data_IF_312366823937
#
_entry.id   IF_312366823937
#
_cell.length_a   1.000
_cell.length_b   1.000
_cell.length_c   1.000
_cell.angle_alpha   90.00
_cell.angle_beta   90.00
_cell.angle_gamma   90.00
#
_symmetry.space_group_name_H-M   'P 1'
#
loop_
_entity.id
_entity.type
_entity.pdbx_description
1 polymer ?
#
# COMPACT_ATOMS: atom_id res chain seq x y z
N UNK A 1 -27.66 5.55 14.68
CA UNK A 1 -27.52 4.08 14.38
C UNK A 1 -26.02 3.72 14.95
N UNK A 2 -26.16 2.82 16.15
CA UNK A 2 -25.25 2.08 16.44
C UNK A 2 -24.15 1.25 15.83
N UNK A 3 -22.98 1.36 15.92
CA UNK A 3 -22.07 0.82 14.77
C UNK A 3 -21.95 -0.83 14.98
N UNK A 4 -23.22 -1.57 15.73
CA UNK A 4 -23.40 -3.25 15.18
C UNK A 4 -24.18 -3.22 14.73
N UNK A 5 -25.34 -2.40 14.45
CA UNK A 5 -26.60 -2.43 14.04
C UNK A 5 -26.33 -1.91 12.61
N UNK A 6 -25.39 -1.05 12.00
CA UNK A 6 -24.76 -0.70 10.86
C UNK A 6 -24.44 -2.13 10.21
N UNK A 7 -23.17 -2.80 10.74
CA UNK A 7 -22.51 -3.86 10.85
C UNK A 7 -23.33 -5.21 10.27
N UNK A 8 -24.04 -5.17 11.01
CA UNK A 8 -25.39 -6.61 10.94
C UNK A 8 -26.45 -6.16 9.44
N UNK A 9 -26.62 -4.82 9.35
CA UNK A 9 -27.39 -4.60 8.71
C UNK A 9 -26.49 -4.74 6.91
N UNK A 10 -25.40 -4.13 6.91
CA UNK A 10 -24.40 -4.46 5.77
C UNK A 10 -24.01 -5.89 5.43
N UNK A 11 -24.30 -6.86 6.89
CA UNK A 11 -23.45 -8.04 6.58
C UNK A 11 -24.51 -8.98 5.75
N UNK A 12 -26.19 -8.43 6.26
CA UNK A 12 -27.30 -9.41 5.94
C UNK A 12 -27.75 -8.79 4.47
N UNK A 13 -27.27 -7.02 3.75
CA UNK A 13 -27.51 -7.24 2.77
C UNK A 13 -26.10 -7.67 1.59
N UNK A 14 -25.15 -7.89 2.04
CA UNK A 14 -24.52 -8.86 1.42
C UNK A 14 -24.63 -10.23 1.18
N UNK A 15 -25.26 -10.78 2.60
CA UNK A 15 -25.75 -12.38 2.22
C UNK A 15 -26.76 -12.20 1.92
N UNK A 16 -27.78 -11.40 1.91
CA UNK A 16 -29.07 -11.85 1.26
C UNK A 16 -28.82 -11.39 -0.71
N UNK A 17 -27.90 -10.60 -0.70
CA UNK A 17 -27.91 -10.20 -2.88
C UNK A 17 -27.10 -11.45 -3.33
N UNK A 18 -26.23 -12.33 -2.58
CA UNK A 18 -25.63 -13.53 -2.35
C UNK A 18 -26.73 -14.39 -2.60
N UNK A 19 -27.69 -14.63 -2.35
CA UNK A 19 -27.96 -15.81 -1.95
C UNK A 19 -29.60 -16.00 -3.07
N UNK A 20 -29.87 -14.24 -3.56
CA UNK A 20 -30.98 -14.23 -4.41
C UNK A 20 -30.99 -14.30 -6.05
N UNK A 21 -29.81 -14.35 -6.33
CA UNK A 21 -29.72 -14.68 -7.73
C UNK A 21 -28.04 -15.11 -7.83
N UNK A 22 -27.81 -16.87 -8.17
CA UNK A 22 -26.66 -17.08 -8.27
C UNK A 22 -26.22 -17.05 -9.58
N UNK A 23 -26.50 -16.06 -10.88
CA UNK A 23 -26.62 -15.87 -12.33
C UNK A 23 -26.37 -14.47 -12.32
N UNK A 24 -25.81 -13.55 -10.95
CA UNK A 24 -25.44 -11.99 -11.32
C UNK A 24 -23.93 -12.12 -11.48
N UNK A 25 -23.43 -10.94 -12.11
CA UNK A 25 -22.28 -10.20 -11.56
C UNK A 25 -22.00 -9.85 -10.60
N UNK A 26 -21.76 -10.51 -9.53
CA UNK A 26 -21.04 -10.15 -7.93
C UNK A 26 -21.41 -8.54 -7.62
N UNK A 27 -21.78 -7.59 -6.66
CA UNK A 27 -21.52 -6.07 -6.81
C UNK A 27 -19.55 -5.69 -6.95
N UNK A 28 -19.56 -4.65 -7.83
CA UNK A 28 -18.53 -4.23 -7.40
C UNK A 28 -17.67 -4.49 -6.65
N UNK A 29 -16.03 -5.01 -6.78
CA UNK A 29 -15.27 -4.82 -5.98
C UNK A 29 -14.66 -3.81 -5.16
N UNK A 30 -15.51 -2.53 -5.80
CA UNK A 30 -15.22 -0.96 -4.94
C UNK A 30 -16.44 -1.54 -3.83
N UNK A 31 -17.83 -1.52 -4.61
CA UNK A 31 -18.83 -1.78 -3.61
C UNK A 31 -19.01 -3.07 -2.43
N UNK A 32 -18.14 -4.35 -2.51
CA UNK A 32 -17.83 -4.88 -1.82
C UNK A 32 -16.74 -4.44 -0.67
N UNK A 33 -15.81 -3.29 -1.19
CA UNK A 33 -14.56 -3.23 -0.06
C UNK A 33 -15.07 -1.75 0.66
N UNK A 34 -16.01 -1.11 0.46
CA UNK A 34 -17.18 -0.17 0.94
C UNK A 34 -17.65 -1.10 2.13
N UNK A 35 -18.81 -1.53 1.75
CA UNK A 35 -18.98 -2.73 2.55
C UNK A 35 -18.33 -3.42 3.80
N UNK A 36 -17.60 -3.94 3.38
CA UNK A 36 -16.36 -4.89 4.46
C UNK A 36 -15.90 -3.77 5.46
N UNK A 37 -15.96 -2.41 4.63
CA UNK A 37 -15.23 -1.61 5.88
C UNK A 37 -16.43 -1.01 7.04
N UNK A 38 -17.37 -0.87 6.60
CA UNK A 38 -18.64 -0.71 6.89
C UNK A 38 -19.48 -1.75 7.69
N UNK A 39 -19.12 -2.39 7.97
CA UNK A 39 -19.56 -3.85 8.47
C UNK A 39 -18.19 -4.29 9.68
N UNK A 40 -16.38 -3.46 9.60
CA UNK A 40 -15.74 -3.78 10.67
C UNK A 40 -14.45 -4.91 10.34
N UNK A 41 -14.91 -5.48 8.86
CA UNK A 41 -14.57 -6.39 8.39
C UNK A 41 -12.81 -5.90 8.04
N UNK A 42 -11.77 -5.48 8.69
CA UNK A 42 -10.78 -4.49 8.39
C UNK A 42 -9.76 -4.90 7.88
N UNK A 43 -9.33 -6.14 7.83
CA UNK A 43 -8.98 -7.02 6.81
C UNK A 43 -9.26 -7.26 5.42
N UNK A 44 -10.69 -7.74 5.69
CA UNK A 44 -11.13 -7.95 4.25
C UNK A 44 -11.43 -6.71 3.32
N UNK A 45 -11.57 -5.91 3.81
CA UNK A 45 -11.63 -4.39 3.36
C UNK A 45 -10.47 -4.24 2.99
N UNK A 46 -9.03 -4.07 3.84
CA UNK A 46 -8.03 -4.09 2.89
C UNK A 46 -7.42 -5.00 1.68
N UNK A 47 -7.53 -6.04 1.91
CA UNK A 47 -7.78 -7.03 0.66
C UNK A 47 -8.01 -6.55 -0.44
N UNK A 48 -9.67 -6.59 -0.32
CA UNK A 48 -10.55 -5.76 -1.31
C UNK A 48 -9.95 -4.51 -2.12
N UNK A 49 -9.46 -3.61 -1.14
CA UNK A 49 -9.03 -2.59 -1.75
C UNK A 49 -7.71 -2.38 -2.43
N UNK A 50 -6.96 -4.04 -2.04
CA UNK A 50 -5.54 -3.79 -2.73
C UNK A 50 -5.77 -4.63 -4.12
N UNK A 51 -7.23 -5.57 -4.37
CA UNK A 51 -7.51 -5.70 -5.88
C UNK A 51 -7.83 -5.10 -6.57
N UNK A 52 -8.51 -4.20 -5.85
CA UNK A 52 -9.44 -3.01 -6.63
C UNK A 52 -8.28 -1.97 -7.51
N UNK A 53 -7.19 -1.83 -6.58
CA UNK A 53 -5.68 -1.19 -7.00
C UNK A 53 -5.20 -1.99 -8.21
N UNK A 54 -5.14 -3.24 -7.93
CA UNK A 54 -4.28 -4.33 -9.07
C UNK A 54 -5.02 -3.79 -10.39
N UNK A 55 -6.25 -4.35 -10.25
CA UNK A 55 -7.46 -4.31 -11.21
C UNK A 55 -7.09 -2.96 -12.37
N UNK A 56 -7.32 -1.56 -11.47
CA UNK A 56 -6.90 -0.21 -11.96
C UNK A 56 -5.91 0.12 -13.10
N UNK A 57 -4.65 -0.89 -12.04
CA UNK A 57 -3.15 -0.83 -12.73
C UNK A 57 -3.55 -1.83 -14.18
N UNK A 58 -4.03 -2.84 -14.13
CA UNK A 58 -4.18 -3.37 -15.10
C UNK A 58 -4.81 -2.90 -16.34
N UNK A 59 -5.81 -1.51 -16.14
CA UNK A 59 -6.38 -1.26 -17.22
C UNK A 59 -5.94 0.08 -17.12
N UNK A 60 -4.71 0.38 -17.34
CA UNK A 60 -3.58 1.57 -16.57
C UNK A 60 -4.63 2.90 -16.60
N UNK A 61 -5.83 2.65 -15.29
CA UNK A 61 -6.31 3.62 -14.83
C UNK A 61 -5.56 3.91 -13.11
N UNK A 62 -4.44 5.04 -13.90
CA UNK A 62 -3.19 5.07 -12.92
C UNK A 62 -4.56 6.19 -11.31
N UNK A 63 -5.48 6.78 -11.94
CA UNK A 63 -6.45 7.55 -10.49
C UNK A 63 -6.86 6.65 -9.82
N UNK A 64 -7.54 5.39 -10.50
CA UNK A 64 -8.33 4.58 -9.44
C UNK A 64 -7.62 3.53 -9.09
N UNK A 65 -6.07 3.32 -9.24
CA UNK A 65 -5.29 2.76 -8.38
C UNK A 65 -4.91 3.52 -7.46
N UNK A 66 -4.63 4.61 -7.28
CA UNK A 66 -4.12 5.88 -6.53
C UNK A 66 -5.26 6.06 -5.17
N UNK A 67 -6.44 6.50 -6.00
CA UNK A 67 -7.59 6.08 -4.95
C UNK A 67 -7.80 5.31 -4.10
N UNK A 68 -7.77 3.93 -4.83
CA UNK A 68 -7.79 2.63 -3.87
C UNK A 68 -7.12 2.15 -2.65
N UNK A 69 -5.52 2.55 -2.92
CA UNK A 69 -4.37 2.98 -1.95
C UNK A 69 -4.20 3.64 -1.01
N UNK A 70 -5.29 5.31 -1.45
CA UNK A 70 -5.69 6.07 -0.62
C UNK A 70 -6.74 5.82 1.09
N UNK A 71 -7.31 4.81 0.13
CA UNK A 71 -8.49 4.53 0.74
C UNK A 71 -8.15 3.15 1.95
N UNK A 72 -7.08 2.32 1.75
CA UNK A 72 -6.59 1.65 1.81
C UNK A 72 -5.30 1.74 3.23
N UNK A 73 -5.02 3.02 2.86
CA UNK A 73 -4.25 3.15 4.14
C UNK A 73 -4.61 4.19 4.94
N UNK A 74 -6.13 4.82 4.56
CA UNK A 74 -6.79 5.72 5.60
C UNK A 74 -7.22 4.63 6.28
N UNK A 75 -8.02 3.42 5.98
CA UNK A 75 -8.13 2.55 6.92
C UNK A 75 -7.23 1.75 8.00
N UNK A 76 -5.97 1.33 7.39
CA UNK A 76 -4.99 0.78 8.28
C UNK A 76 -4.13 1.89 8.89
N UNK A 77 -4.55 3.34 9.07
CA UNK A 77 -4.29 4.58 9.89
C UNK A 77 -5.15 4.23 10.78
N UNK A 78 -6.60 4.05 10.85
CA UNK A 78 -7.84 4.14 11.44
C UNK A 78 -7.15 2.98 12.55
N UNK A 79 -7.13 1.79 11.70
CA UNK A 79 -6.72 0.31 12.74
C UNK A 79 -5.80 0.15 13.59
N UNK A 80 -4.51 1.85 13.54
CA UNK A 80 -3.51 1.74 14.99
C UNK A 80 -4.26 2.72 16.35
N UNK A 81 -5.61 2.89 15.85
CA UNK A 81 -6.36 3.50 17.06
C UNK A 81 -7.71 2.23 17.65
N UNK A 82 -8.08 1.25 16.41
CA UNK A 82 -9.03 0.71 17.00
C UNK A 82 -8.55 -0.64 17.61
N UNK A 83 -7.50 -1.03 16.96
CA UNK A 83 -6.74 -2.80 17.31
C UNK A 83 -7.61 -3.91 16.34
N UNK A 84 -8.30 -3.70 15.54
CA UNK A 84 -9.13 -5.19 14.83
C UNK A 84 -8.23 -5.73 13.94
N UNK A 85 -6.88 -4.73 13.63
CA UNK A 85 -5.68 -5.80 13.32
C UNK A 85 -4.34 -6.15 14.02
N UNK A 86 -4.29 -7.27 13.28
CA UNK A 86 -3.28 -8.05 14.73
C UNK A 86 -1.86 -6.97 14.43
N UNK A 87 -1.48 -6.59 13.44
CA UNK A 87 -0.23 -5.53 12.85
C UNK A 87 -0.63 -4.78 12.16
N UNK A 88 -1.57 -3.42 12.49
CA UNK A 88 -2.18 -2.68 11.50
C UNK A 88 -0.55 -1.72 11.25
N UNK A 89 0.43 -1.33 11.76
CA UNK A 89 1.72 -1.05 11.38
C UNK A 89 2.04 -1.22 10.37
N UNK A 90 2.28 -2.70 9.98
CA UNK A 90 3.13 -3.33 9.15
C UNK A 90 1.80 -2.77 7.65
N UNK A 91 0.67 -2.68 7.74
CA UNK A 91 -0.21 -2.51 6.68
C UNK A 91 -0.15 -1.15 6.16
N UNK A 92 0.19 -0.13 7.37
CA UNK A 92 0.61 1.06 6.54
C UNK A 92 1.83 1.48 6.36
N UNK A 93 2.59 0.50 6.25
CA UNK A 93 4.12 0.72 5.82
C UNK A 93 3.51 0.30 4.47
N UNK A 94 3.00 -1.11 4.43
CA UNK A 94 3.18 -1.71 3.09
C UNK A 94 1.93 -1.11 2.16
N UNK A 95 1.23 -0.21 2.39
CA UNK A 95 -0.02 0.88 2.00
C UNK A 95 0.63 2.30 1.80
N UNK A 96 1.60 2.38 2.19
CA UNK A 96 2.04 3.63 2.11
C UNK A 96 3.30 3.68 0.79
N UNK A 97 3.72 2.56 1.16
CA UNK A 97 4.90 2.30 -0.33
C UNK A 97 4.32 1.83 -1.45
N UNK A 98 3.01 0.92 -1.77
CA UNK A 98 1.89 1.19 -2.79
C UNK A 98 1.66 2.35 -3.37
N UNK A 99 0.97 3.25 -2.23
CA UNK A 99 0.55 4.45 -2.48
C UNK A 99 1.77 5.06 -3.34
N UNK A 100 3.27 5.50 -2.61
CA UNK A 100 4.31 5.99 -3.00
C UNK A 100 4.71 5.89 -4.43
N UNK A 101 4.63 4.63 -4.74
CA UNK A 101 4.94 3.91 -6.41
C UNK A 101 3.53 4.62 -7.41
N UNK A 102 2.37 4.23 -7.25
CA UNK A 102 0.86 4.63 -7.44
C UNK A 102 1.34 6.41 -7.52
N UNK A 103 1.63 6.98 -6.64
CA UNK A 103 2.01 8.71 -6.81
C UNK A 103 3.27 8.56 -7.86
N UNK A 104 4.21 8.00 -7.70
CA UNK A 104 5.49 8.21 -8.55
C UNK A 104 5.00 7.99 -9.95
N UNK A 105 4.15 7.06 -10.17
CA UNK A 105 3.84 6.46 -11.90
C UNK A 105 2.63 7.86 -12.07
N UNK A 106 1.76 8.63 -11.15
CA UNK A 106 0.92 9.66 -10.89
C UNK A 106 1.39 11.11 -11.71
N UNK A 107 2.69 10.67 -11.83
CA UNK A 107 4.05 12.12 -11.76
C UNK A 107 3.50 13.59 -10.43
N UNK A 108 3.11 12.96 -9.18
CA UNK A 108 3.07 13.26 -8.21
C UNK A 108 4.03 12.84 -7.06
N UNK A 109 5.45 13.30 -7.61
CA UNK A 109 6.73 12.77 -6.83
C UNK A 109 6.79 13.75 -5.36
N UNK A 110 6.21 15.06 -5.11
CA UNK A 110 5.99 15.72 -4.12
C UNK A 110 4.92 14.94 -2.68
N UNK A 111 3.96 14.46 -3.52
CA UNK A 111 3.05 13.39 -2.44
C UNK A 111 3.51 12.35 -2.53
N UNK A 112 3.98 11.40 -2.99
CA UNK A 112 5.02 10.57 -2.77
C UNK A 112 5.96 10.45 -1.62
N UNK A 113 6.91 11.09 -1.89
CA UNK A 113 7.84 12.27 -0.94
C UNK A 113 7.20 12.03 0.16
N UNK A 114 6.22 12.70 0.86
CA UNK A 114 5.39 12.83 1.95
C UNK A 114 4.95 12.04 2.60
N UNK A 115 4.19 10.76 1.84
CA UNK A 115 3.38 9.71 2.32
C UNK A 115 4.69 8.83 2.78
N UNK A 116 5.58 8.20 1.58
CA UNK A 116 6.70 7.73 2.12
C UNK A 116 7.79 8.29 3.11
N UNK A 117 7.93 9.78 3.54
CA UNK A 117 8.64 9.93 4.70
C UNK A 117 7.58 9.96 6.00
N UNK A 118 6.25 10.15 6.07
CA UNK A 118 5.82 9.54 7.32
C UNK A 118 5.63 8.03 7.21
N UNK A 119 5.62 7.14 6.88
CA UNK A 119 6.17 5.73 6.24
C UNK A 119 7.27 5.40 6.94
N UNK A 120 8.53 6.34 6.76
CA UNK A 120 9.84 6.26 7.14
C UNK A 120 10.34 6.41 8.43
N UNK A 121 9.56 7.34 9.09
CA UNK A 121 9.10 7.71 10.47
C UNK A 121 8.76 6.49 11.60
N UNK A 122 7.66 5.89 10.88
CA UNK A 122 7.10 4.84 11.58
C UNK A 122 7.70 3.18 11.36
N UNK A 123 8.91 3.13 10.17
CA UNK A 123 9.16 2.02 10.35
C UNK A 123 10.28 1.74 11.42
N UNK A 124 10.96 0.57 11.70
CA UNK A 124 11.52 0.31 12.82
C UNK A 124 13.62 0.19 11.92
N UNK A 125 14.15 0.97 12.59
CA UNK A 125 15.48 1.02 11.76
C UNK A 125 15.73 -0.13 10.89
N UNK A 126 15.69 -1.47 11.96
CA UNK A 126 16.30 -2.60 10.82
C UNK A 126 15.04 -3.45 9.96
N UNK A 127 14.09 -2.59 9.91
CA UNK A 127 13.14 -3.68 9.54
C UNK A 127 12.82 -3.47 7.70
N UNK A 128 12.38 -5.01 7.02
CA UNK A 128 12.32 -5.39 5.88
C UNK A 128 11.36 -3.97 5.28
N UNK A 129 10.53 -3.36 5.67
CA UNK A 129 10.04 -2.36 5.26
C UNK A 129 10.74 -0.57 5.07
N UNK A 130 11.73 -0.95 6.34
CA UNK A 130 11.88 0.54 6.03
C UNK A 130 13.15 0.52 4.91
N UNK A 131 13.44 -1.13 4.60
CA UNK A 131 14.33 -0.87 3.14
C UNK A 131 13.46 -0.42 2.15
N UNK A 132 12.22 -1.17 1.82
CA UNK A 132 11.47 -0.84 0.77
C UNK A 132 10.54 0.60 0.91
N UNK A 133 10.78 1.35 1.65
CA UNK A 133 10.40 2.75 1.80
C UNK A 133 11.42 3.10 1.33
N UNK A 134 12.77 3.38 1.59
CA UNK A 134 14.13 4.21 1.11
C UNK A 134 14.11 3.79 -0.10
N UNK A 135 14.27 2.28 -0.76
CA UNK A 135 14.38 2.08 -1.67
C UNK A 135 12.96 2.58 -2.88
N UNK A 136 11.80 3.18 -2.51
CA UNK A 136 11.08 3.95 -3.11
C UNK A 136 11.22 5.21 -2.89
N UNK A 137 11.49 5.85 -1.70
CA UNK A 137 11.93 7.27 -1.70
C UNK A 137 13.30 7.26 -2.66
N UNK A 138 13.97 6.07 -2.82
CA UNK A 138 15.33 6.78 -3.82
C UNK A 138 14.73 6.62 -5.27
N UNK A 139 13.67 6.10 -5.79
CA UNK A 139 12.94 6.03 -7.27
C UNK A 139 12.40 7.46 -7.08
N UNK A 140 11.71 7.94 -6.20
CA UNK A 140 11.25 9.38 -6.28
C UNK A 140 12.10 10.51 -6.47
N UNK A 141 13.35 10.07 -5.85
CA UNK A 141 14.65 11.11 -5.76
C UNK A 141 15.23 11.26 -7.66
N UNK A 142 15.69 10.30 -7.94
CA UNK A 142 15.83 9.81 -9.40
C UNK A 142 14.74 10.40 -10.17
N UNK A 143 13.42 10.78 -10.08
CA UNK A 143 12.89 10.94 -10.81
C UNK A 143 12.55 12.52 -10.77
N UNK A 144 12.86 13.42 -9.42
CA UNK A 144 13.15 14.63 -9.48
C UNK A 144 14.32 15.20 -9.38
N UNK A 145 15.37 14.24 -10.73
CA UNK A 145 16.57 14.76 -10.66
C UNK A 145 17.50 14.57 -9.82
N UNK A 146 17.51 14.01 -8.04
CA UNK A 146 18.18 14.45 -7.27
C UNK A 146 19.01 12.94 -7.29
N UNK A 147 19.87 13.21 -8.12
CA UNK A 147 21.09 11.57 -8.32
C UNK A 147 21.45 11.03 -7.04
N UNK A 148 22.11 12.21 -6.40
CA UNK A 148 22.76 11.74 -5.16
C UNK A 148 21.92 11.18 -4.04
N UNK A 149 21.40 11.64 -4.01
CA UNK A 149 20.14 11.64 -2.91
C UNK A 149 19.25 10.66 -3.18
N UNK A 150 18.81 10.44 -4.23
CA UNK A 150 18.79 8.64 -4.70
C UNK A 150 19.67 7.28 -4.65
N UNK A 151 21.17 7.93 -4.75
CA UNK A 151 22.16 6.75 -4.40
C UNK A 151 22.16 6.80 -3.30
N UNK A 152 22.28 7.40 -2.48
CA UNK A 152 22.53 7.67 -0.94
C UNK A 152 21.69 6.37 -0.09
N UNK A 153 19.67 6.89 -0.76
CA UNK A 153 19.10 6.25 -0.06
C UNK A 153 18.61 4.65 -0.55
N UNK A 154 19.26 4.42 -1.99
CA UNK A 154 19.06 2.93 -2.61
C UNK A 154 20.43 2.08 -1.40
N UNK A 155 21.93 3.35 -1.20
CA UNK A 155 23.11 2.32 -0.67
C UNK A 155 22.29 1.96 0.92
N UNK A 156 21.69 3.04 1.66
CA UNK A 156 21.12 2.53 3.06
C UNK A 156 19.86 1.30 2.83
N UNK A 157 18.98 1.36 1.94
CA UNK A 157 18.07 0.41 1.60
C UNK A 157 18.82 -0.70 1.51
N UNK A 158 19.88 -1.01 0.76
CA UNK A 158 20.65 -2.09 0.57
C UNK A 158 21.55 -2.64 1.55
N UNK A 159 22.04 -1.83 2.84
CA UNK A 159 22.70 -2.12 3.88
C UNK A 159 21.32 -2.43 4.96
N UNK A 160 20.44 -2.17 5.16
CA UNK A 160 19.60 -2.34 5.94
C UNK A 160 18.83 -3.77 5.46
N UNK A 161 18.73 -4.07 4.29
CA UNK A 161 18.08 -5.46 4.07
C UNK A 161 19.31 -6.74 4.51
N UNK A 162 20.32 -6.65 4.07
CA UNK A 162 21.65 -7.45 4.50
C UNK A 162 21.60 -7.31 5.81
N UNK A 163 21.22 -6.71 6.89
CA UNK A 163 21.15 -6.60 8.19
C UNK A 163 20.56 -6.82 8.72
N UNK A 164 19.04 -6.88 7.94
CA UNK A 164 18.10 -8.05 8.84
C UNK A 164 17.59 -9.28 8.20
N UNK A 165 18.72 -9.91 7.50
CA UNK A 165 18.72 -11.10 6.82
C UNK A 165 17.78 -11.73 5.65
N UNK A 166 17.44 -10.70 4.97
CA UNK A 166 16.05 -10.80 3.89
C UNK A 166 16.79 -11.46 2.20
N UNK A 167 17.66 -11.94 2.04
CA UNK A 167 18.36 -12.30 0.70
C UNK A 167 17.14 -11.89 -0.48
N UNK A 168 16.23 -12.20 -0.45
CA UNK A 168 15.31 -12.10 -2.00
C UNK A 168 15.16 -10.42 -2.13
N UNK A 169 15.03 -9.74 -0.78
CA UNK A 169 14.99 -7.93 -0.54
C UNK A 169 16.67 -7.65 -0.80
N UNK A 170 17.53 -7.92 -0.62
CA UNK A 170 18.82 -7.55 -0.64
C UNK A 170 19.16 -7.65 -2.28
N UNK A 171 18.89 -8.76 -2.89
CA UNK A 171 19.52 -9.53 -4.44
C UNK A 171 18.41 -8.54 -4.94
N UNK A 172 17.25 -8.22 -5.05
CA UNK A 172 16.49 -7.56 -5.62
C UNK A 172 16.54 -5.33 -6.01
N UNK A 173 17.76 -5.30 -4.16
CA UNK A 173 18.08 -3.97 -4.82
C UNK A 173 19.37 -4.04 -5.20
N UNK A 174 20.09 -4.55 -5.11
CA UNK A 174 21.73 -4.97 -5.28
C UNK A 174 21.47 -4.36 -7.08
N UNK A 175 19.94 -5.59 -7.53
CA UNK A 175 20.14 -5.68 -8.88
C UNK A 175 19.90 -4.46 -9.27
N UNK A 176 19.08 -3.68 -8.99
CA UNK A 176 18.69 -2.08 -9.05
C UNK A 176 19.78 -1.04 -8.87
N UNK A 177 20.55 -1.61 -7.67
CA UNK A 177 21.76 -0.85 -7.92
C UNK A 177 22.80 -0.63 -8.71
N UNK A 178 22.88 -1.92 -9.17
CA UNK A 178 23.99 -2.07 -10.16
C UNK A 178 23.55 -2.02 -11.92
N UNK A 179 22.47 -1.63 -11.95
CA UNK A 179 21.30 -1.22 -13.44
C UNK A 179 21.97 0.42 -12.90
N UNK A 180 21.45 1.00 -12.34
CA UNK A 180 22.08 2.55 -11.88
C UNK A 180 23.12 3.03 -11.68
N UNK A 181 24.10 1.77 -11.63
CA UNK A 181 25.85 2.24 -11.78
C UNK A 181 25.76 2.30 -13.31
N UNK A 182 25.28 1.13 -14.14
CA UNK A 182 25.62 0.51 -15.15
C UNK A 182 24.97 1.91 -16.41
N UNK A 183 23.96 2.74 -16.31
CA UNK A 183 23.04 3.50 -16.87
C UNK A 183 23.76 4.91 -16.54
N UNK A 184 24.83 5.19 -15.94
CA UNK A 184 25.39 6.40 -16.40
C UNK A 184 26.49 6.45 -17.34
#
# INVERSE_FOLDING_TARGET
>A
MPRAVRATLHSRSFMDRSLQDANLPGPPLEAEAAHAFQAGASFEALMLLERVADRARQRDDVSGMVTALRHALDLARREMMVGNLDDPVAAVLMFSCKLGDALVLAGKQTDAEGVLTEALNLAGPSSPERSRILASLANVARDKGRADAAYQRLDEAVQIAEKADHPNLLEMLERTRRLWIQGL
#
